data_IF_099856927385
#
_entry.id   IF_099856927385
#
_cell.length_a   1.000
_cell.length_b   1.000
_cell.length_c   1.000
_cell.angle_alpha   90.00
_cell.angle_beta   90.00
_cell.angle_gamma   90.00
#
_symmetry.space_group_name_H-M   'P 1'
#
loop_
_entity.id
_entity.type
_entity.pdbx_description
1 polymer ?
#
# COMPACT_ATOMS: atom_id res chain seq x y z
N UNK A 1 6.01 -28.19 0.58
CA UNK A 1 5.60 -27.45 1.48
C UNK A 1 4.15 -27.08 1.29
N UNK A 2 3.46 -26.30 2.44
CA UNK A 2 2.09 -26.25 2.12
C UNK A 2 1.85 -24.69 1.47
N UNK A 3 0.99 -24.61 0.33
CA UNK A 3 0.00 -23.56 -0.62
C UNK A 3 -0.33 -22.33 0.51
N UNK A 4 -0.17 -21.34 -0.16
CA UNK A 4 -1.12 -19.66 0.51
C UNK A 4 -2.05 -19.32 -0.35
N UNK A 5 -3.06 -18.85 -0.57
CA UNK A 5 -3.73 -18.52 -0.82
C UNK A 5 -4.36 -17.19 -0.94
N UNK A 6 -5.23 -16.45 -1.39
CA UNK A 6 -5.59 -15.15 -1.58
C UNK A 6 -7.00 -15.65 -1.80
N UNK A 7 -7.88 -15.41 -0.64
CA UNK A 7 -9.56 -16.02 -0.50
C UNK A 7 -10.13 -14.73 -1.12
N UNK A 8 -10.21 -13.68 -0.52
CA UNK A 8 -11.03 -12.75 -0.97
C UNK A 8 -10.09 -11.52 -0.13
N UNK A 9 -11.36 -9.75 -0.40
CA UNK A 9 -10.32 -8.91 -0.11
C UNK A 9 -11.45 -7.83 0.14
N UNK A 10 -11.78 -6.67 0.66
CA UNK A 10 -12.12 -5.58 0.81
C UNK A 10 -10.70 -4.44 0.98
N UNK A 11 -11.45 -2.62 0.85
CA UNK A 11 -10.39 -2.02 1.45
C UNK A 11 -11.71 -0.60 1.01
N UNK A 12 -11.77 0.19 2.17
CA UNK A 12 -11.88 1.37 2.26
C UNK A 12 -12.19 2.42 0.70
N UNK A 13 -12.51 3.53 -0.01
CA UNK A 13 -12.03 4.46 -0.48
C UNK A 13 -11.18 4.95 -0.33
N UNK A 14 -9.93 5.45 -0.72
CA UNK A 14 -8.59 6.42 -0.25
C UNK A 14 -9.07 7.69 0.00
N UNK A 15 -9.08 8.32 1.21
CA UNK A 15 -9.35 9.48 1.64
C UNK A 15 -8.11 10.75 1.43
N UNK A 16 -8.35 12.08 1.04
CA UNK A 16 -7.28 12.78 0.86
C UNK A 16 -6.69 13.08 2.34
N UNK A 17 -5.56 13.54 2.62
CA UNK A 17 -5.31 14.23 3.53
C UNK A 17 -6.07 15.19 3.66
N UNK A 18 -6.81 15.30 5.12
CA UNK A 18 -7.92 16.14 5.72
C UNK A 18 -9.28 16.18 4.96
N UNK A 19 -9.18 14.83 4.05
CA UNK A 19 -10.69 14.85 3.33
C UNK A 19 -11.11 14.18 3.97
N UNK A 20 -12.17 13.72 3.66
CA UNK A 20 -13.78 12.73 3.74
C UNK A 20 -13.35 11.88 5.34
N UNK A 21 -12.63 10.67 5.23
CA UNK A 21 -11.82 9.98 6.53
C UNK A 21 -11.32 10.69 7.57
N UNK A 22 -11.03 12.03 7.61
CA UNK A 22 -10.25 12.60 8.91
C UNK A 22 -11.31 13.09 10.09
N UNK A 23 -12.51 12.21 9.97
CA UNK A 23 -13.38 12.46 11.10
C UNK A 23 -13.28 11.30 11.52
N UNK A 24 -12.73 10.05 11.13
CA UNK A 24 -12.75 8.20 11.08
C UNK A 24 -11.52 7.69 11.75
N UNK A 25 -11.78 7.55 13.11
CA UNK A 25 -10.66 7.01 13.28
C UNK A 25 -9.51 5.94 13.26
N UNK A 26 -8.30 5.97 12.92
CA UNK A 26 -7.60 4.47 12.68
C UNK A 26 -7.76 2.95 13.15
N UNK A 27 -8.22 3.17 14.07
CA UNK A 27 -8.61 1.58 14.49
C UNK A 27 -9.85 1.33 13.77
N UNK A 28 -10.54 2.43 13.93
CA UNK A 28 -12.20 2.20 13.20
C UNK A 28 -11.85 1.50 11.94
N UNK A 29 -11.45 2.43 11.07
CA UNK A 29 -11.13 2.10 9.73
C UNK A 29 -10.66 0.72 9.47
N UNK A 30 -9.78 0.34 10.98
CA UNK A 30 -9.04 -1.03 10.37
C UNK A 30 -10.37 -2.52 10.31
N UNK A 31 -11.25 -1.52 11.84
CA UNK A 31 -12.25 -2.34 12.45
C UNK A 31 -13.42 -3.13 11.24
N UNK A 32 -13.40 -1.86 10.47
CA UNK A 32 -14.19 -2.04 9.45
C UNK A 32 -14.02 -2.72 8.20
N UNK A 33 -13.04 -2.85 7.65
CA UNK A 33 -12.32 -4.14 6.84
C UNK A 33 -11.97 -5.34 7.23
N UNK A 34 -12.07 -5.87 8.40
CA UNK A 34 -11.60 -6.85 9.13
C UNK A 34 -13.80 -7.13 9.29
N UNK A 35 -14.18 -6.65 9.74
CA UNK A 35 -15.88 -7.05 9.87
C UNK A 35 -16.15 -7.45 8.09
N UNK A 36 -16.08 -6.37 7.54
CA UNK A 36 -16.56 -6.48 6.04
C UNK A 36 -15.92 -7.62 5.30
N UNK A 37 -14.98 -8.01 5.17
CA UNK A 37 -14.16 -9.46 4.54
C UNK A 37 -14.89 -10.44 5.66
N UNK A 38 -15.04 -10.42 6.85
CA UNK A 38 -15.81 -11.73 7.67
C UNK A 38 -17.02 -11.68 7.08
N UNK A 39 -17.91 -10.64 6.73
CA UNK A 39 -19.49 -10.86 6.38
C UNK A 39 -19.22 -11.44 4.80
N UNK A 40 -18.52 -10.95 4.40
CA UNK A 40 -18.33 -11.37 3.45
C UNK A 40 -18.55 -12.72 2.86
N UNK A 41 -17.81 -13.72 3.90
CA UNK A 41 -17.25 -15.38 3.78
C UNK A 41 -18.00 -15.94 4.96
N UNK A 42 -19.06 -15.68 5.69
CA UNK A 42 -20.05 -16.17 6.51
C UNK A 42 -19.46 -17.76 6.96
N UNK A 43 -19.37 -18.33 5.84
CA UNK A 43 -18.71 -20.03 5.84
C UNK A 43 -17.55 -20.15 6.65
N UNK A 44 -17.10 -19.40 7.33
CA UNK A 44 -15.86 -19.14 8.02
C UNK A 44 -16.05 -18.79 9.99
N UNK A 45 -16.33 -19.65 10.36
CA UNK A 45 -16.26 -18.95 12.07
C UNK A 45 -15.21 -18.29 12.13
N UNK A 46 -15.84 -16.73 12.95
CA UNK A 46 -14.69 -15.74 13.47
C UNK A 46 -13.67 -16.41 14.02
N UNK A 47 -14.06 -17.39 14.99
CA UNK A 47 -12.84 -18.21 15.77
C UNK A 47 -11.76 -19.06 15.27
N UNK A 48 -11.99 -19.48 14.17
CA UNK A 48 -11.01 -20.02 13.09
C UNK A 48 -10.07 -19.64 12.71
N UNK A 49 -10.04 -18.18 12.55
CA UNK A 49 -8.54 -17.37 12.16
C UNK A 49 -7.40 -17.13 13.14
N UNK A 50 -6.56 -17.96 12.89
CA UNK A 50 -5.31 -17.91 13.75
C UNK A 50 -4.28 -16.87 13.96
N UNK A 51 -4.63 -15.81 13.30
CA UNK A 51 -4.37 -14.64 13.40
C UNK A 51 -4.74 -13.53 12.97
N UNK A 52 -4.75 -11.78 12.91
CA UNK A 52 -5.18 -10.78 12.34
C UNK A 52 -3.30 -9.88 12.10
N UNK A 53 -3.14 -10.06 10.88
CA UNK A 53 -1.80 -9.48 10.69
C UNK A 53 -2.09 -7.72 9.86
N UNK A 54 -1.65 -6.66 10.81
CA UNK A 54 -2.05 -5.53 9.91
C UNK A 54 -0.91 -4.62 9.81
N UNK A 55 -0.74 -4.31 8.86
CA UNK A 55 0.23 -2.92 8.60
C UNK A 55 0.24 -1.85 8.58
N UNK A 56 1.13 -1.24 9.53
CA UNK A 56 0.68 0.36 10.04
C UNK A 56 2.13 1.08 10.20
N UNK A 57 2.29 2.09 9.48
CA UNK A 57 3.48 2.81 9.92
C UNK A 57 3.62 3.78 10.69
N UNK A 58 2.25 4.59 10.62
CA UNK A 58 2.68 5.56 12.00
C UNK A 58 3.19 5.11 13.18
N UNK A 59 1.97 4.55 14.03
CA UNK A 59 1.63 3.90 15.10
C UNK A 59 2.26 4.96 16.74
N UNK A 60 1.76 6.15 16.00
CA UNK A 60 1.97 7.44 17.32
C UNK A 60 0.86 7.66 17.55
N UNK A 61 -0.46 7.46 16.87
CA UNK A 61 -1.71 7.84 17.34
C UNK A 61 -2.78 7.14 17.89
N UNK A 62 -3.89 6.98 17.09
CA UNK A 62 -5.20 5.71 17.37
C UNK A 62 -4.25 4.49 17.06
N UNK A 63 -3.40 4.26 16.46
CA UNK A 63 -3.26 3.08 15.63
C UNK A 63 -1.61 2.95 16.70
N UNK A 64 -1.44 3.53 17.77
CA UNK A 64 -0.41 3.08 19.23
C UNK A 64 -1.18 1.50 19.55
N UNK A 65 0.28 0.57 20.01
CA UNK A 65 0.43 -0.29 20.72
C UNK A 65 -0.08 -1.57 19.48
N UNK A 66 -0.68 -1.92 19.26
CA UNK A 66 -1.40 -3.23 18.61
C UNK A 66 -2.18 -3.01 17.73
N UNK A 67 -2.44 -1.68 16.91
CA UNK A 67 -3.56 -1.81 15.84
C UNK A 67 -4.15 -2.74 15.03
N UNK A 68 -3.75 -3.77 14.82
CA UNK A 68 -3.95 -5.04 14.86
C UNK A 68 -5.59 -5.72 15.76
N UNK A 69 -4.69 -6.30 16.71
CA UNK A 69 -5.43 -6.25 18.02
C UNK A 69 -6.85 -5.59 18.09
N UNK A 70 -6.51 -4.27 18.25
CA UNK A 70 -7.50 -3.42 18.77
C UNK A 70 -8.73 -3.44 17.48
N UNK A 71 -8.58 -3.32 16.28
CA UNK A 71 -9.16 -3.43 15.32
C UNK A 71 -10.01 -4.50 15.11
N UNK A 72 -9.55 -6.11 15.57
CA UNK A 72 -10.10 -7.09 15.41
C UNK A 72 -11.37 -7.27 16.42
N UNK A 73 -10.78 -7.14 17.70
CA UNK A 73 -11.93 -6.71 18.94
C UNK A 73 -12.70 -5.77 18.63
N UNK A 74 -12.53 -4.38 17.81
CA UNK A 74 -13.76 -3.59 17.83
C UNK A 74 -14.28 -4.47 16.24
N UNK A 75 -14.22 -5.00 15.44
CA UNK A 75 -15.07 -5.76 14.32
C UNK A 75 -15.73 -7.15 14.85
N UNK A 76 -15.31 -7.14 15.86
CA UNK A 76 -16.52 -8.44 16.51
C UNK A 76 -15.80 -9.37 16.80
N UNK A 77 -14.78 -9.90 16.58
CA UNK A 77 -13.56 -11.06 16.52
C UNK A 77 -13.88 -11.45 17.94
N UNK A 78 -13.78 -12.71 18.16
CA UNK A 78 -13.47 -13.40 19.65
C UNK A 78 -12.46 -12.87 20.22
N UNK A 79 -12.08 -12.65 21.27
CA UNK A 79 -11.09 -12.59 21.87
C UNK A 79 -10.13 -13.51 22.23
N UNK A 80 -10.25 -14.94 21.76
CA UNK A 80 -9.31 -15.83 21.90
C UNK A 80 -8.79 -15.49 20.42
N UNK A 81 -8.79 -15.03 18.79
CA UNK A 81 -8.50 -14.58 17.95
C UNK A 81 -7.21 -13.52 18.16
N UNK A 82 -5.79 -13.75 17.80
CA UNK A 82 -4.60 -12.90 18.51
C UNK A 82 -4.42 -11.71 16.84
N UNK A 83 -3.80 -10.63 17.18
CA UNK A 83 -3.49 -10.02 16.45
C UNK A 83 -1.94 -9.15 16.42
N UNK A 84 -1.03 -8.88 15.12
CA UNK A 84 -0.15 -8.92 14.76
C UNK A 84 0.05 -6.88 14.16
N UNK A 85 0.84 -6.24 14.74
CA UNK A 85 1.23 -5.12 13.95
C UNK A 85 2.55 -5.20 13.40
N UNK A 86 2.35 -4.92 11.91
CA UNK A 86 3.67 -5.09 11.41
C UNK A 86 4.35 -3.89 10.75
N UNK A 87 5.47 -3.31 10.67
CA UNK A 87 5.88 -1.90 10.32
C UNK A 87 6.94 -1.98 9.22
N UNK A 88 6.84 -2.28 7.89
CA UNK A 88 7.81 -1.65 6.96
C UNK A 88 7.23 -0.61 6.05
N UNK A 89 7.30 0.58 6.62
CA UNK A 89 6.86 1.82 6.41
C UNK A 89 5.65 1.53 4.71
N UNK A 90 6.30 1.74 3.61
CA UNK A 90 5.18 1.57 2.69
C UNK A 90 4.48 0.51 2.03
N UNK A 91 5.88 -0.65 2.72
CA UNK A 91 5.28 -2.07 2.45
C UNK A 91 4.52 -2.87 3.38
N UNK A 92 4.22 -1.93 5.08
CA UNK A 92 3.57 -2.92 5.49
C UNK A 92 2.47 -3.62 5.20
N UNK A 93 1.69 -3.59 3.98
CA UNK A 93 0.07 -4.14 4.05
C UNK A 93 0.35 -5.12 3.31
N UNK A 94 1.98 -5.27 2.26
CA UNK A 94 2.35 -6.29 1.67
C UNK A 94 3.01 -7.37 2.99
N UNK A 95 3.54 -6.76 3.32
CA UNK A 95 4.63 -7.48 4.53
C UNK A 95 3.46 -8.07 5.58
N UNK A 96 2.28 -8.19 5.94
CA UNK A 96 1.10 -8.30 6.47
C UNK A 96 0.58 -9.86 5.59
N UNK A 97 0.39 -9.68 4.28
CA UNK A 97 -0.26 -10.61 3.55
C UNK A 97 1.08 -11.92 3.00
N UNK A 98 2.12 -11.31 3.10
CA UNK A 98 3.56 -12.45 2.93
C UNK A 98 4.20 -12.66 4.24
N UNK A 99 3.47 -12.31 5.58
CA UNK A 99 3.45 -13.03 7.00
C UNK A 99 2.24 -13.71 7.31
N UNK A 100 1.47 -13.85 7.07
CA UNK A 100 0.95 -15.05 6.70
C UNK A 100 1.00 -16.31 5.36
N UNK A 101 1.48 -15.73 4.43
CA UNK A 101 1.75 -16.86 3.71
C UNK A 101 3.10 -17.68 4.15
N UNK A 102 3.92 -16.81 4.59
CA UNK A 102 5.17 -17.88 5.89
C UNK A 102 5.03 -18.43 7.07
N UNK A 103 3.78 -18.47 7.15
CA UNK A 103 2.99 -18.69 8.58
C UNK A 103 2.51 -19.73 8.26
N UNK A 104 1.53 -20.11 6.96
CA UNK A 104 1.16 -20.93 6.11
C UNK A 104 2.08 -22.23 5.69
N UNK A 105 2.83 -21.63 5.51
CA UNK A 105 4.04 -22.78 5.01
C UNK A 105 5.12 -23.25 6.02
N UNK A 106 5.44 -21.63 7.26
CA UNK A 106 5.63 -23.31 8.01
C UNK A 106 5.21 -23.48 9.18
N UNK A 107 3.77 -23.88 8.78
CA UNK A 107 2.86 -24.94 9.40
C UNK A 107 1.77 -24.03 10.48
N UNK A 108 2.25 -22.72 10.88
CA UNK A 108 1.57 -22.15 12.35
C UNK A 108 0.22 -22.00 12.40
N UNK A 109 -0.12 -21.95 11.59
CA UNK A 109 -1.91 -21.77 11.36
C UNK A 109 -1.81 -22.19 9.58
N UNK A 110 -3.66 -21.93 9.27
CA UNK A 110 -4.40 -23.09 8.15
C UNK A 110 -4.80 -21.11 7.51
N UNK A 111 -5.49 -20.27 8.65
CA UNK A 111 -6.12 -19.07 7.93
C UNK A 111 -5.71 -17.46 9.19
N UNK A 112 -5.55 -16.99 8.13
CA UNK A 112 -5.38 -15.33 8.19
C UNK A 112 -6.00 -14.07 7.82
N UNK A 113 -6.38 -12.96 8.81
CA UNK A 113 -6.82 -12.04 7.62
C UNK A 113 -5.38 -11.03 8.15
N UNK A 114 -5.03 -10.66 6.92
CA UNK A 114 -3.67 -9.27 6.36
C UNK A 114 -3.93 -8.78 5.85
N UNK A 115 -4.07 -7.43 6.27
CA UNK A 115 -4.31 -6.20 5.15
C UNK A 115 -3.07 -5.37 6.02
N UNK A 116 -3.56 -3.91 6.03
CA UNK A 116 -3.09 -2.91 6.74
C UNK A 116 -4.02 -1.55 7.04
N UNK A 117 -4.12 -0.81 7.99
CA UNK A 117 -4.31 0.63 7.88
C UNK A 117 -3.24 1.99 8.01
N UNK A 118 -3.70 2.92 7.80
CA UNK A 118 -2.97 4.26 7.98
C UNK A 118 -4.24 5.32 7.53
N UNK A 119 -4.09 6.16 8.78
CA UNK A 119 -5.15 7.89 8.98
C UNK A 119 -3.53 8.62 8.55
N UNK A 120 -3.36 8.99 7.95
CA UNK A 120 -2.17 10.13 7.57
C UNK A 120 -2.51 11.51 8.25
N UNK A 121 -4.06 11.83 7.95
CA UNK A 121 -4.56 12.97 8.62
C UNK A 121 -4.49 12.99 9.97
N UNK A 122 -4.98 11.64 10.66
CA UNK A 122 -4.69 11.51 12.38
C UNK A 122 -3.43 11.68 12.69
N UNK A 123 -2.17 11.94 12.24
CA UNK A 123 -1.31 11.25 12.50
C UNK A 123 -0.67 12.46 13.85
N UNK A 124 -0.64 12.17 15.18
CA UNK A 124 -0.37 13.05 15.92
C UNK A 124 0.70 14.03 16.36
N UNK A 125 0.59 15.10 16.52
CA UNK A 125 2.08 15.99 17.17
C UNK A 125 2.47 15.03 18.28
N UNK A 126 3.99 14.97 18.05
CA UNK A 126 5.23 13.84 19.06
C UNK A 126 6.07 14.80 19.60
N UNK A 127 6.35 14.93 20.33
CA UNK A 127 7.93 15.36 21.70
C UNK A 127 8.18 14.46 22.53
N UNK A 128 10.22 14.68 22.20
CA UNK A 128 10.50 14.24 22.76
C UNK A 128 10.71 14.89 24.26
N UNK A 129 11.27 13.76 25.27
CA UNK A 129 11.20 14.67 26.89
C UNK A 129 12.57 15.74 26.53
N UNK A 130 12.85 16.68 27.27
CA UNK A 130 13.78 17.59 27.42
C UNK A 130 15.56 16.40 27.69
N UNK A 131 16.47 16.83 27.36
CA UNK A 131 17.58 16.20 27.57
C UNK A 131 18.20 16.38 28.80
N UNK A 132 17.53 17.28 29.80
CA UNK A 132 18.23 17.71 30.88
C UNK A 132 16.68 17.96 31.79
N UNK A 133 16.84 17.88 32.80
CA UNK A 133 15.48 18.37 33.58
C UNK A 133 15.57 19.44 33.70
N UNK A 134 14.45 19.95 33.67
CA UNK A 134 13.97 21.55 33.15
C UNK A 134 14.08 22.50 31.94
N UNK A 135 14.71 21.23 31.00
CA UNK A 135 15.39 21.89 29.67
C UNK A 135 14.69 22.51 28.85
N UNK A 136 14.98 23.43 28.06
CA UNK A 136 14.04 24.09 27.43
C UNK A 136 14.54 23.64 25.89
N UNK A 137 14.81 22.76 25.62
CA UNK A 137 15.55 21.91 24.20
C UNK A 137 14.38 20.91 23.82
N UNK A 138 13.09 21.34 24.02
CA UNK A 138 11.74 20.25 23.52
C UNK A 138 11.51 20.53 22.23
N UNK A 139 11.58 19.73 21.19
CA UNK A 139 11.10 19.86 19.71
C UNK A 139 9.50 19.33 19.61
N UNK A 140 8.24 19.88 19.14
CA UNK A 140 7.29 19.42 18.79
C UNK A 140 7.28 18.79 17.33
N UNK A 141 7.05 17.52 16.44
CA UNK A 141 7.51 16.90 15.40
C UNK A 141 6.05 16.60 14.93
N UNK A 142 5.20 16.84 13.75
CA UNK A 142 4.28 16.23 13.11
C UNK A 142 4.88 14.97 12.54
N UNK A 143 3.99 13.69 13.32
CA UNK A 143 3.92 12.59 12.72
C UNK A 143 3.26 12.00 11.66
N UNK A 144 2.84 12.10 11.20
CA UNK A 144 1.67 12.32 9.76
C UNK A 144 2.77 12.11 8.81
N UNK A 145 3.98 12.49 8.46
CA UNK A 145 4.82 11.95 7.44
C UNK A 145 6.37 12.57 7.98
N UNK A 146 7.18 12.03 6.90
CA UNK A 146 9.12 12.69 6.92
C UNK A 146 9.49 11.97 8.82
N UNK A 147 10.98 13.09 8.60
CA UNK A 147 11.53 12.57 9.52
C UNK A 147 11.41 13.16 10.59
N UNK A 148 11.74 12.39 11.80
CA UNK A 148 11.75 12.74 13.39
C UNK A 148 12.50 12.23 14.16
N UNK A 149 13.12 12.64 15.31
CA UNK A 149 13.79 11.91 16.41
C UNK A 149 15.58 11.39 15.64
N UNK A 150 15.81 12.32 14.49
CA UNK A 150 16.98 11.99 13.57
C UNK A 150 18.42 11.78 14.66
N UNK A 151 18.46 10.42 14.55
CA UNK A 151 19.61 9.97 14.58
C UNK A 151 21.02 10.56 13.74
N UNK A 152 22.09 11.29 14.69
CA UNK A 152 22.87 11.89 13.98
C UNK A 152 24.10 11.29 13.35
N UNK A 153 24.28 9.90 13.80
CA UNK A 153 24.90 9.23 12.79
C UNK A 153 24.62 8.29 11.62
N UNK A 154 23.12 8.33 11.64
CA UNK A 154 22.25 8.25 10.46
C UNK A 154 22.28 9.04 9.17
N UNK A 155 22.25 10.50 9.95
CA UNK A 155 22.48 11.61 8.83
C UNK A 155 23.90 11.59 8.55
N UNK A 156 24.51 10.96 9.27
CA UNK A 156 26.49 11.46 8.95
C UNK A 156 26.39 10.29 7.94
N UNK A 157 25.77 9.35 8.09
CA UNK A 157 26.12 7.50 7.05
C UNK A 157 25.53 7.52 5.80
N UNK A 158 24.26 8.09 6.06
CA UNK A 158 23.00 7.63 4.90
C UNK A 158 22.23 8.80 4.32
N UNK A 159 22.02 10.22 5.29
CA UNK A 159 21.52 10.62 5.36
C UNK A 159 20.16 10.03 5.32
N UNK A 160 19.38 11.75 5.43
CA UNK A 160 17.61 11.98 6.05
C UNK A 160 16.94 12.80 4.96
N UNK A 161 17.38 12.14 3.35
CA UNK A 161 16.89 12.75 2.59
C UNK A 161 14.96 12.70 2.38
N UNK A 162 14.45 13.54 2.38
CA UNK A 162 12.45 13.64 2.63
C UNK A 162 12.39 13.18 1.30
N UNK A 163 11.05 11.95 0.97
CA UNK A 163 11.00 10.97 0.18
C UNK A 163 10.59 11.70 -1.36
N UNK A 164 10.70 13.54 -1.38
CA UNK A 164 10.82 14.14 -2.36
C UNK A 164 12.08 13.75 -2.77
N UNK A 165 12.98 14.65 -2.11
CA UNK A 165 14.37 14.42 -2.38
C UNK A 165 15.15 13.21 -3.25
N UNK A 166 14.54 11.92 -2.95
CA UNK A 166 14.88 10.70 -3.02
C UNK A 166 14.19 10.42 -4.61
N UNK A 167 13.22 11.12 -4.65
CA UNK A 167 12.50 10.88 -6.14
C UNK A 167 13.48 11.83 -7.02
N UNK A 168 14.21 13.46 -6.38
CA UNK A 168 14.67 14.02 -7.51
C UNK A 168 16.15 13.16 -7.46
N UNK A 169 16.67 12.69 -6.95
CA UNK A 169 17.72 11.69 -6.83
C UNK A 169 17.48 10.72 -8.06
N UNK A 170 16.78 10.29 -8.22
CA UNK A 170 16.75 9.58 -9.50
C UNK A 170 15.98 9.71 -10.46
N UNK A 171 15.68 11.16 -10.93
CA UNK A 171 15.54 12.18 -11.87
C UNK A 171 17.21 12.43 -12.46
N UNK A 172 17.74 12.89 -11.46
CA UNK A 172 18.98 12.87 -12.24
C UNK A 172 19.87 11.79 -12.18
N UNK A 173 19.77 10.78 -11.54
CA UNK A 173 20.31 9.47 -12.26
C UNK A 173 19.40 8.56 -13.18
N UNK A 174 19.03 8.68 -13.83
CA UNK A 174 17.99 7.98 -14.36
C UNK A 174 18.05 8.99 -16.17
N UNK A 175 18.08 10.25 -15.67
CA UNK A 175 17.94 11.16 -16.60
C UNK A 175 16.44 10.89 -16.92
N UNK A 176 15.53 11.59 -16.11
CA UNK A 176 13.65 11.40 -16.52
C UNK A 176 13.37 12.81 -16.46
N UNK A 177 12.91 12.78 -17.39
CA UNK A 177 12.70 14.61 -17.78
C UNK A 177 11.20 14.65 -16.92
N UNK A 178 10.89 15.66 -17.04
CA UNK A 178 9.56 16.66 -16.35
C UNK A 178 8.49 16.30 -17.10
N UNK A 179 8.70 16.36 -18.55
CA UNK A 179 7.75 15.67 -19.51
C UNK A 179 7.17 14.11 -19.39
N UNK A 180 8.41 13.68 -19.37
CA UNK A 180 7.89 11.45 -18.80
C UNK A 180 7.43 11.51 -17.77
N UNK A 181 7.47 12.44 -16.75
CA UNK A 181 6.96 11.91 -15.27
C UNK A 181 5.64 12.52 -15.13
N UNK A 182 4.92 13.62 -15.63
CA UNK A 182 3.67 14.49 -16.38
C UNK A 182 2.77 13.45 -16.81
N UNK A 183 3.64 13.08 -17.90
CA UNK A 183 2.90 11.88 -19.15
C UNK A 183 3.06 10.72 -18.37
N UNK A 184 3.48 10.40 -17.28
CA UNK A 184 2.93 9.13 -16.25
C UNK A 184 2.10 9.13 -15.80
N UNK A 185 2.03 10.49 -15.58
CA UNK A 185 0.81 10.58 -13.97
C UNK A 185 -0.64 10.75 -14.62
N UNK A 186 -0.34 11.55 -15.93
CA UNK A 186 -1.50 11.99 -16.42
C UNK A 186 -2.34 10.25 -16.62
N UNK A 187 -1.66 9.26 -17.34
CA UNK A 187 -2.13 8.23 -17.71
C UNK A 187 -2.57 7.33 -16.54
N UNK A 188 -1.83 7.51 -15.13
CA UNK A 188 -2.28 6.95 -14.23
C UNK A 188 -3.59 7.55 -14.04
N UNK A 189 -4.00 8.68 -13.76
CA UNK A 189 -5.06 9.70 -13.78
C UNK A 189 -6.19 8.92 -14.47
N UNK A 190 -6.06 9.15 -16.04
CA UNK A 190 -6.84 8.20 -16.51
C UNK A 190 -7.26 7.06 -16.76
N UNK A 191 -6.26 6.31 -16.56
CA UNK A 191 -6.36 4.82 -15.85
C UNK A 191 -7.14 4.86 -15.11
N UNK A 192 -7.33 5.26 -13.74
CA UNK A 192 -8.02 5.15 -12.64
C UNK A 192 -9.31 5.75 -12.90
N UNK A 193 -9.43 6.54 -13.32
CA UNK A 193 -10.92 7.76 -13.82
C UNK A 193 -11.15 6.46 -14.69
N UNK A 194 -11.24 6.10 -15.66
CA UNK A 194 -11.81 4.74 -16.54
C UNK A 194 -12.17 3.28 -15.37
N UNK A 195 -11.22 3.01 -14.43
CA UNK A 195 -11.67 2.10 -13.80
C UNK A 195 -12.47 2.59 -12.69
N UNK A 196 -12.91 3.65 -12.20
CA UNK A 196 -13.71 4.36 -11.52
C UNK A 196 -15.61 4.51 -11.80
N UNK A 197 -15.05 4.69 -13.38
CA UNK A 197 -16.41 4.77 -13.82
C UNK A 197 -17.07 3.67 -14.57
N UNK A 198 -16.00 2.73 -14.91
CA UNK A 198 -16.68 1.50 -15.47
C UNK A 198 -17.38 0.60 -14.03
N UNK A 199 -16.94 0.98 -12.71
CA UNK A 199 -16.87 0.16 -11.88
C UNK A 199 -16.11 -1.25 -11.22
N UNK A 200 -14.78 -0.81 -11.79
CA UNK A 200 -14.07 -1.62 -11.42
C UNK A 200 -13.16 -1.65 -10.40
N UNK A 201 -13.15 -0.35 -9.81
CA UNK A 201 -13.05 0.02 -8.14
C UNK A 201 -13.72 -0.08 -7.35
N UNK A 202 -14.98 0.02 -7.63
CA UNK A 202 -16.16 -0.36 -6.55
C UNK A 202 -16.34 -2.08 -6.49
N UNK A 203 -16.40 -2.69 -6.77
CA UNK A 203 -15.25 -4.34 -6.72
C UNK A 203 -14.44 -5.10 -5.46
N UNK A 204 -14.00 -3.67 -4.94
CA UNK A 204 -12.73 -3.55 -4.09
C UNK A 204 -13.61 -2.48 -2.69
N UNK A 205 -14.18 -2.12 -3.05
CA UNK A 205 -14.67 -1.29 -1.85
C UNK A 205 -15.45 -1.59 -0.83
N UNK A 206 -15.59 -1.37 0.35
CA UNK A 206 -16.83 -1.23 1.10
C UNK A 206 -16.67 0.07 1.64
N UNK A 207 -17.42 0.34 1.48
CA UNK A 207 -18.35 1.69 2.25
C UNK A 207 -18.17 2.24 3.43
N UNK A 208 -17.83 3.13 3.71
CA UNK A 208 -17.59 4.05 4.81
C UNK A 208 -19.07 5.22 5.87
N UNK A 209 -19.56 4.89 6.38
CA UNK A 209 -20.49 5.54 7.37
C UNK A 209 -19.79 6.47 7.85
N UNK A 210 -20.34 7.41 7.40
CA UNK A 210 -19.38 8.56 8.78
C UNK A 210 -20.92 9.79 8.99
N UNK A 211 -20.93 9.33 10.71
CA UNK A 211 -22.14 9.95 11.61
C UNK A 211 -21.66 11.35 10.99
N UNK A 212 -23.11 12.41 10.55
CA UNK A 212 -22.98 14.03 10.94
C UNK A 212 -23.89 14.26 12.36
N UNK A 213 -23.65 15.26 12.45
CA UNK A 213 -24.27 15.81 13.55
C UNK A 213 -25.75 16.49 13.23
N UNK A 214 -27.16 15.78 13.22
CA UNK A 214 -27.90 16.16 12.81
C UNK A 214 -28.29 16.30 11.45
N UNK A 215 -27.63 15.19 10.70
CA UNK A 215 -27.69 14.93 8.95
C UNK A 215 -27.45 13.21 8.97
N UNK A 216 -28.24 12.92 8.06
CA UNK A 216 -27.74 11.85 7.07
C UNK A 216 -26.33 11.84 7.15
N UNK A 217 -25.68 10.56 7.73
CA UNK A 217 -24.36 9.91 7.41
C UNK A 217 -24.10 10.15 6.13
N UNK A 218 -22.58 10.29 5.96
CA UNK A 218 -21.76 10.65 4.53
C UNK A 218 -21.11 9.33 3.82
N UNK A 219 -22.01 8.82 3.12
CA UNK A 219 -21.97 7.20 2.63
C UNK A 219 -20.81 7.78 1.62
N UNK A 220 -19.43 7.48 2.49
CA UNK A 220 -18.28 7.75 1.09
C UNK A 220 -17.56 6.22 0.85
N UNK A 221 -17.50 6.23 -0.73
CA UNK A 221 -17.85 4.80 -1.53
C UNK A 221 -16.79 4.85 -2.43
N UNK A 222 -16.36 6.37 -2.98
CA UNK A 222 -15.77 6.27 -4.14
C UNK A 222 -14.14 6.75 -4.09
N UNK A 223 -12.87 6.77 -4.41
CA UNK A 223 -11.93 6.86 -4.51
C UNK A 223 -11.57 8.32 -4.95
N UNK A 224 -11.30 9.35 -3.41
CA UNK A 224 -11.48 10.86 -3.29
C UNK A 224 -10.16 11.46 -4.25
N UNK A 225 -9.38 11.17 -4.30
CA UNK A 225 -7.93 11.34 -5.21
C UNK A 225 -7.87 11.33 -5.91
N UNK A 226 -8.68 10.81 -6.96
CA UNK A 226 -8.68 10.60 -8.62
C UNK A 226 -8.98 12.10 -9.18
N UNK A 227 -8.38 12.55 -10.26
CA UNK A 227 -8.61 14.03 -10.95
C UNK A 227 -8.80 13.99 -12.37
N UNK A 228 -10.36 13.44 -12.42
CA UNK A 228 -10.74 13.03 -14.05
C UNK A 228 -10.89 14.30 -14.44
N UNK A 229 -10.57 15.40 -13.93
CA UNK A 229 -10.14 16.80 -15.65
C UNK A 229 -8.30 16.55 -15.21
N UNK A 230 -7.87 15.63 -14.90
CA UNK A 230 -6.16 16.06 -15.16
C UNK A 230 -6.22 16.10 -16.70
N UNK A 231 -4.91 17.32 -16.88
CA UNK A 231 -4.30 16.99 -18.56
C UNK A 231 -3.35 17.45 -18.35
N UNK A 232 -2.28 17.43 -19.27
CA UNK A 232 -0.44 17.54 -19.53
C UNK A 232 -0.43 19.16 -19.23
N UNK A 233 -1.23 19.98 -19.61
CA UNK A 233 -1.43 21.58 -19.43
C UNK A 233 -1.54 21.42 -18.42
N UNK A 234 -2.11 21.23 -17.36
CA UNK A 234 -2.51 21.32 -16.15
C UNK A 234 -1.14 20.77 -15.21
N UNK A 235 -0.80 19.84 -15.16
CA UNK A 235 0.49 19.23 -14.80
C UNK A 235 1.87 20.25 -15.01
N UNK A 236 1.81 19.89 -16.19
CA UNK A 236 2.78 21.54 -16.58
C UNK A 236 3.00 22.75 -16.02
N UNK A 237 1.86 23.08 -15.42
CA UNK A 237 2.01 24.59 -14.82
C UNK A 237 2.39 24.17 -13.53
N UNK A 238 2.42 23.32 -12.85
CA UNK A 238 2.65 22.44 -11.33
C UNK A 238 4.00 23.23 -10.97
N UNK A 239 4.79 23.79 -9.90
CA UNK A 239 5.88 24.33 -9.74
C UNK A 239 6.01 23.18 -8.94
N UNK A 240 7.74 22.87 -8.90
CA UNK A 240 8.46 21.75 -8.12
C UNK A 240 8.39 21.99 -6.64
N UNK A 241 8.11 20.65 -5.94
CA UNK A 241 7.44 20.96 -4.76
C UNK A 241 8.52 20.52 -3.72
N UNK A 242 9.75 19.88 -4.02
CA UNK A 242 10.64 19.29 -3.22
C UNK A 242 12.70 20.17 -3.56
N UNK A 243 12.16 20.30 -4.97
CA UNK A 243 13.75 20.99 -5.22
C UNK A 243 13.72 22.50 -6.20
N UNK A 244 13.98 23.19 -5.46
CA UNK A 244 13.79 25.24 -5.56
C UNK A 244 13.92 25.10 -6.98
N UNK A 245 15.47 24.75 -7.28
CA UNK A 245 16.11 25.17 -8.80
C UNK A 245 16.09 23.89 -9.47
N UNK A 246 15.68 23.80 -10.77
CA UNK A 246 15.82 22.78 -11.29
C UNK A 246 15.21 20.94 -11.30
N UNK A 247 14.41 21.54 -10.33
CA UNK A 247 13.02 20.40 -9.46
C UNK A 247 12.10 19.88 -10.59
N UNK A 248 11.68 18.86 -10.61
CA UNK A 248 10.90 18.25 -11.69
C UNK A 248 9.47 17.75 -10.84
N UNK A 249 9.83 16.98 -9.63
CA UNK A 249 8.75 16.13 -8.96
C UNK A 249 7.94 17.34 -8.46
N UNK A 250 6.74 17.28 -8.85
CA UNK A 250 5.53 18.08 -8.59
C UNK A 250 4.41 17.34 -7.31
N UNK A 251 3.44 18.01 -6.86
CA UNK A 251 1.88 17.35 -6.23
C UNK A 251 1.17 16.75 -7.20
N UNK A 252 1.81 17.15 -8.78
CA UNK A 252 0.75 16.24 -9.82
C UNK A 252 1.48 15.05 -10.14
N UNK A 253 2.96 15.12 -10.09
CA UNK A 253 3.25 13.66 -10.44
C UNK A 253 4.07 12.93 -9.17
N UNK A 254 3.36 13.08 -8.02
CA UNK A 254 3.37 12.01 -7.06
C UNK A 254 2.57 11.67 -6.22
N UNK A 255 2.37 10.52 -5.18
CA UNK A 255 1.09 10.61 -4.69
C UNK A 255 1.01 11.00 -4.00
N UNK A 256 -0.14 11.22 -3.20
CA UNK A 256 -0.52 11.68 -2.11
C UNK A 256 -0.39 11.68 -0.60
N UNK A 257 -0.51 12.23 0.58
CA UNK A 257 -0.94 11.86 1.92
C UNK A 257 -2.44 11.47 2.41
N UNK A 258 -2.75 9.99 2.52
CA UNK A 258 -3.98 9.31 1.92
C UNK A 258 -4.30 9.00 3.18
N UNK A 259 -5.62 8.40 3.18
CA UNK A 259 -6.15 7.88 4.51
C UNK A 259 -6.98 6.89 4.10
N UNK A 260 -6.79 5.14 5.08
CA UNK A 260 -7.82 4.46 4.49
C UNK A 260 -7.14 2.65 5.24
N UNK A 261 -7.80 1.68 5.06
CA UNK A 261 -7.75 0.69 5.41
C UNK A 261 -8.08 -0.65 4.61
N UNK A 262 -7.68 -1.76 4.04
CA UNK A 262 -7.90 -3.23 3.91
C UNK A 262 -7.44 -4.59 4.56
N UNK A 263 -8.39 -5.52 3.93
CA UNK A 263 -7.97 -6.75 4.79
C UNK A 263 -8.48 -7.69 3.51
N UNK A 264 -7.34 -8.72 3.67
CA UNK A 264 -7.58 -10.09 3.05
C UNK A 264 -7.80 -11.16 3.58
N UNK A 265 -8.26 -12.16 3.34
CA UNK A 265 -8.13 -13.76 3.75
C UNK A 265 -7.64 -14.33 2.84
N UNK A 266 -6.47 -14.89 3.88
CA UNK A 266 -4.87 -15.31 3.52
C UNK A 266 -5.47 -17.31 4.04
N UNK A 267 -4.98 -18.07 3.01
CA UNK A 267 -5.34 -19.45 3.34
C UNK A 267 -4.86 -20.37 2.91
N UNK A 268 -4.67 -21.82 3.95
CA UNK A 268 -3.94 -22.82 3.28
C UNK A 268 -4.52 -23.75 2.16
N UNK A 269 -4.68 -24.46 1.68
CA UNK A 269 -4.91 -25.77 0.75
C UNK A 269 -6.16 -26.42 2.02
N UNK A 270 -5.86 -26.61 2.86
CA UNK A 270 -6.60 -27.35 4.28
C UNK A 270 -7.45 -26.86 4.63
N UNK A 271 -7.61 -25.33 4.54
CA UNK A 271 -8.70 -24.13 5.05
C UNK A 271 -9.27 -23.77 3.63
N UNK A 272 -9.05 -23.58 2.41
CA UNK A 272 -9.95 -23.73 1.63
C UNK A 272 -10.70 -24.99 1.53
N UNK A 273 -10.39 -26.31 1.57
CA UNK A 273 -11.17 -27.47 1.31
C UNK A 273 -12.31 -27.49 2.63
N UNK A 274 -11.63 -27.09 3.58
CA UNK A 274 -12.81 -27.34 5.21
C UNK A 274 -13.97 -26.20 5.37
N UNK A 275 -13.45 -25.05 4.84
CA UNK A 275 -14.24 -24.31 4.46
C UNK A 275 -15.25 -23.82 3.13
N UNK A 276 -14.88 -25.04 2.31
CA UNK A 276 -15.54 -24.57 0.76
C UNK A 276 -15.06 -22.96 0.29
N UNK A 277 -13.62 -22.51 0.49
CA UNK A 277 -13.80 -21.25 -0.23
C UNK A 277 -13.28 -21.28 -1.71
N UNK A 278 -13.11 -20.46 -2.52
CA UNK A 278 -12.76 -20.26 -3.65
C UNK A 278 -11.73 -19.38 -3.98
N UNK A 279 -10.58 -20.25 -3.62
CA UNK A 279 -9.39 -19.11 -3.92
C UNK A 279 -9.37 -18.18 -5.66
N UNK A 280 -8.66 -17.14 -5.36
CA UNK A 280 -8.78 -16.11 -6.49
C UNK A 280 -6.97 -16.29 -7.22
N UNK A 281 -5.72 -16.38 -5.90
CA UNK A 281 -4.46 -16.35 -6.14
C UNK A 281 -3.87 -17.24 -5.60
N UNK A 282 -2.28 -17.68 -5.90
CA UNK A 282 -1.46 -18.38 -5.20
C UNK A 282 -1.08 -17.36 -4.84
N UNK A 283 0.13 -17.48 -3.55
CA UNK A 283 1.47 -16.68 -3.58
C UNK A 283 2.55 -17.53 -3.93
N UNK A 284 3.26 -17.30 -5.00
CA UNK A 284 4.45 -18.14 -5.52
C UNK A 284 5.66 -17.34 -5.03
N UNK A 285 5.55 -16.68 -4.86
CA UNK A 285 7.08 -16.26 -4.43
C UNK A 285 7.26 -14.86 -4.18
N UNK A 286 8.11 -14.48 -3.17
CA UNK A 286 8.42 -13.14 -2.26
C UNK A 286 9.65 -12.52 -1.94
N UNK A 287 10.00 -11.60 -2.29
CA UNK A 287 11.55 -10.96 -2.15
C UNK A 287 11.39 -9.74 -1.33
N UNK A 288 12.75 -9.18 -0.41
CA UNK A 288 12.55 -8.04 -0.19
C UNK A 288 14.59 -7.86 -0.23
N UNK A 289 14.77 -6.63 -0.16
CA UNK A 289 15.72 -6.18 -0.59
C UNK A 289 16.32 -5.14 -0.04
N UNK A 290 17.58 -4.45 0.34
CA UNK A 290 17.87 -3.21 0.95
C UNK A 290 18.45 -2.48 -0.65
N UNK A 291 18.40 -1.46 -0.45
CA UNK A 291 19.10 -0.28 -1.89
C UNK A 291 19.43 1.00 -0.55
N UNK A 292 20.22 1.29 -1.53
CA UNK A 292 20.78 3.19 -1.07
C UNK A 292 19.48 3.46 -0.54
N UNK A 293 19.84 3.91 0.48
CA UNK A 293 18.30 5.01 1.14
C UNK A 293 18.31 6.01 0.34
N UNK A 294 19.18 7.25 -0.08
CA UNK A 294 18.80 8.05 -1.03
C UNK A 294 18.30 7.74 -2.08
N UNK A 295 18.62 6.41 -3.22
CA UNK A 295 17.71 6.38 -3.88
C UNK A 295 16.66 5.15 -3.81
N UNK A 296 16.27 5.15 -2.89
CA UNK A 296 15.15 3.88 -2.03
C UNK A 296 14.72 3.88 -3.65
N UNK A 297 13.43 4.60 -4.39
CA UNK A 297 12.98 4.32 -5.14
C UNK A 297 12.83 3.24 -6.37
N UNK A 298 14.80 2.92 -6.54
CA UNK A 298 14.58 2.11 -7.33
C UNK A 298 14.87 0.20 -6.66
N UNK A 299 14.38 0.20 -5.47
CA UNK A 299 14.05 -0.80 -4.82
C UNK A 299 13.30 -1.60 -5.41
N UNK A 300 12.30 -1.66 -6.15
CA UNK A 300 11.18 -2.80 -6.80
C UNK A 300 11.58 -3.28 -7.93
N UNK A 301 13.08 -3.03 -8.28
CA UNK A 301 14.11 -3.75 -9.12
C UNK A 301 14.39 -4.65 -9.14
N UNK A 302 15.53 -4.61 -7.84
CA UNK A 302 16.43 -5.79 -7.48
C UNK A 302 15.16 -6.65 -6.47
N UNK A 303 14.12 -6.16 -5.63
CA UNK A 303 13.14 -6.94 -4.96
C UNK A 303 12.53 -8.18 -6.04
N UNK A 304 11.61 -7.39 -7.62
CA UNK A 304 11.32 -7.88 -8.78
C UNK A 304 12.17 -8.86 -9.01
N UNK A 305 13.49 -8.63 -9.76
CA UNK A 305 14.20 -9.62 -10.46
C UNK A 305 14.83 -10.95 -8.88
N UNK A 306 14.36 -10.94 -7.43
CA UNK A 306 14.86 -11.74 -6.54
C UNK A 306 13.84 -12.61 -6.83
N UNK A 307 12.48 -12.20 -6.77
CA UNK A 307 11.34 -12.72 -6.86
C UNK A 307 10.93 -13.66 -7.92
N UNK A 308 11.56 -12.90 -9.27
CA UNK A 308 10.94 -13.93 -10.39
C UNK A 308 12.08 -15.00 -10.64
N UNK A 309 13.07 -14.66 -10.21
CA UNK A 309 14.72 -15.52 -9.85
C UNK A 309 14.02 -16.48 -9.22
N UNK A 310 13.00 -16.85 -7.90
CA UNK A 310 12.59 -17.60 -7.10
C UNK A 310 11.93 -18.46 -7.81
N UNK A 311 10.47 -17.83 -8.11
CA UNK A 311 9.85 -18.61 -9.34
C UNK A 311 10.37 -19.32 -10.06
N UNK A 312 11.19 -18.76 -10.47
CA UNK A 312 11.57 -19.36 -11.89
C UNK A 312 11.32 -18.97 -13.28
N UNK A 313 10.57 -17.32 -12.91
CA UNK A 313 10.09 -16.57 -14.07
C UNK A 313 10.50 -15.67 -14.24
N UNK A 314 10.38 -14.95 -15.47
CA UNK A 314 10.61 -13.52 -15.89
C UNK A 314 9.78 -12.79 -16.00
N UNK A 315 10.31 -11.60 -16.57
CA UNK A 315 9.53 -10.23 -16.34
C UNK A 315 8.75 -10.15 -17.74
N UNK A 316 8.45 -10.72 -18.70
CA UNK A 316 8.17 -11.13 -19.71
C UNK A 316 6.57 -12.01 -19.48
N UNK A 317 6.58 -13.22 -18.10
CA UNK A 317 5.64 -14.07 -18.09
C UNK A 317 4.67 -12.88 -17.32
N UNK A 318 4.78 -11.97 -17.29
CA UNK A 318 3.66 -11.22 -15.94
C UNK A 318 3.09 -10.70 -16.90
N UNK A 319 1.70 -11.26 -16.51
CA UNK A 319 0.57 -10.60 -17.50
C UNK A 319 0.17 -8.99 -16.42
N UNK A 320 -0.11 -8.91 -15.01
CA UNK A 320 -0.55 -7.53 -14.53
C UNK A 320 1.19 -6.97 -14.09
N UNK A 321 1.27 -6.31 -13.62
CA UNK A 321 2.53 -5.47 -12.69
C UNK A 321 1.79 -4.24 -12.24
N UNK A 322 1.43 -4.40 -10.77
CA UNK A 322 1.08 -3.64 -10.12
C UNK A 322 2.38 -2.89 -9.31
N UNK A 323 2.90 -2.18 -9.93
CA UNK A 323 4.05 -1.07 -9.32
C UNK A 323 4.02 -0.02 -8.58
N UNK A 324 3.89 0.55 -7.39
CA UNK A 324 3.35 1.54 -6.41
C UNK A 324 3.99 2.62 -7.01
N UNK A 325 3.43 3.51 -7.54
CA UNK A 325 3.80 4.75 -8.05
C UNK A 325 4.18 5.87 -6.59
N UNK A 326 4.71 5.97 -5.64
CA UNK A 326 4.98 6.86 -5.13
C UNK A 326 5.38 7.73 -5.40
N UNK A 327 6.13 8.62 -6.33
CA UNK A 327 6.01 8.96 -7.50
C UNK A 327 6.39 8.95 -9.13
N UNK A 328 6.30 9.62 -9.99
CA UNK A 328 6.55 9.20 -11.45
C UNK A 328 7.90 8.93 -11.77
N UNK A 329 8.84 9.99 -11.56
CA UNK A 329 10.18 9.59 -11.52
C UNK A 329 10.61 8.17 -10.73
N UNK A 330 10.21 7.71 -9.88
CA UNK A 330 10.66 6.28 -9.06
C UNK A 330 10.05 5.42 -10.34
N UNK A 331 8.76 5.28 -10.66
CA UNK A 331 7.90 4.21 -11.13
C UNK A 331 8.75 3.96 -12.60
N UNK A 332 9.11 5.37 -13.19
CA UNK A 332 9.33 5.52 -14.72
C UNK A 332 11.45 4.97 -14.29
N UNK A 333 12.12 5.07 -13.68
CA UNK A 333 13.43 4.25 -13.32
C UNK A 333 13.35 3.13 -13.16
N UNK A 334 12.30 2.34 -12.47
CA UNK A 334 11.71 0.77 -12.17
C UNK A 334 11.63 0.57 -13.73
N UNK A 335 10.37 0.62 -14.43
CA UNK A 335 10.26 0.83 -15.74
C UNK A 335 11.14 0.04 -17.13
N UNK A 336 11.83 1.10 -16.71
CA UNK A 336 13.28 1.46 -17.88
C UNK A 336 13.98 0.57 -17.42
N UNK A 337 14.46 0.18 -16.37
CA UNK A 337 15.39 -0.41 -15.69
C UNK A 337 15.19 -2.07 -16.12
N UNK A 338 13.96 -2.51 -15.75
CA UNK A 338 13.27 -3.81 -16.42
C UNK A 338 12.94 -3.37 -17.87
N UNK A 339 13.28 -2.73 -18.97
CA UNK A 339 13.85 -2.83 -20.24
C UNK A 339 11.94 -2.95 -20.75
N UNK A 340 10.95 -1.84 -20.09
CA UNK A 340 9.87 -2.21 -20.18
C UNK A 340 9.42 -1.00 -20.95
N UNK A 341 8.40 -0.44 -21.38
CA UNK A 341 7.95 0.93 -22.31
C UNK A 341 7.08 1.89 -21.11
N UNK A 342 7.28 3.05 -20.91
CA UNK A 342 6.82 3.48 -20.20
C UNK A 342 5.47 4.14 -20.32
N UNK A 343 4.74 3.29 -21.34
CA UNK A 343 3.10 2.98 -21.25
C UNK A 343 2.67 1.89 -21.50
N UNK A 344 3.70 0.66 -21.07
CA UNK A 344 3.57 -0.74 -20.95
C UNK A 344 2.17 -0.89 -20.21
N UNK A 345 1.38 -1.70 -21.06
CA UNK A 345 -0.41 -1.47 -20.89
C UNK A 345 -0.53 -2.32 -19.48
N UNK A 346 0.37 -3.62 -19.12
CA UNK A 346 0.33 -4.43 -18.04
C UNK A 346 0.77 -3.49 -16.51
N UNK A 347 1.10 -2.53 -16.45
CA UNK A 347 1.80 -1.77 -15.54
C UNK A 347 0.12 -0.79 -14.96
N UNK A 348 -0.29 -1.09 -13.60
CA UNK A 348 -1.53 -0.88 -12.80
C UNK A 348 -2.24 -0.34 -14.32
N UNK A 349 -3.10 -1.25 -14.35
CA UNK A 349 -4.17 -1.28 -15.63
C UNK A 349 -5.26 -0.62 -14.78
N UNK A 350 -5.35 0.00 -14.14
CA UNK A 350 -6.79 0.45 -13.12
C UNK A 350 -6.22 1.79 -12.54
N UNK A 351 -5.08 2.03 -13.22
CA UNK A 351 -4.24 3.50 -12.16
C UNK A 351 -3.54 2.94 -11.38
N UNK A 352 -2.45 3.76 -10.33
CA UNK A 352 -1.45 3.32 -9.62
C UNK A 352 -1.56 4.90 -8.21
N UNK A 353 -0.92 5.02 -7.23
CA UNK A 353 -1.06 5.68 -6.14
C UNK A 353 -0.76 7.31 -6.42
N UNK A 354 -0.25 7.92 -7.45
CA UNK A 354 -0.57 8.95 -7.60
C UNK A 354 -1.65 9.61 -8.33
N UNK A 355 -2.67 8.61 -8.56
CA UNK A 355 -4.13 8.57 -8.82
C UNK A 355 -5.42 8.08 -7.75
N UNK A 356 -5.01 7.30 -7.30
CA UNK A 356 -5.95 6.25 -5.88
C UNK A 356 -5.22 6.97 -4.51
N UNK A 357 -4.08 7.46 -4.52
CA UNK A 357 -3.19 7.50 -3.02
C UNK A 357 -2.59 6.46 -2.57
N UNK A 358 -1.84 7.09 -1.74
CA UNK A 358 -0.64 5.95 -0.76
C UNK A 358 -0.84 5.95 0.34
N UNK A 359 -1.77 5.62 0.98
CA UNK A 359 -1.89 5.14 2.73
C UNK A 359 -1.04 4.48 3.07
N UNK A 360 0.30 4.75 3.40
CA UNK A 360 1.35 3.98 3.70
C UNK A 360 1.27 2.29 3.68
N UNK A 361 0.68 1.95 5.32
CA UNK A 361 0.20 0.52 5.55
C UNK A 361 -0.64 -0.04 5.00
N UNK A 362 -2.08 0.77 3.89
CA UNK A 362 -2.54 -0.25 3.17
C UNK A 362 -2.06 -0.37 2.27
N UNK A 363 -1.47 0.54 1.42
CA UNK A 363 -1.42 0.40 -0.32
C UNK A 363 -0.32 -1.21 -0.71
N UNK A 364 0.28 -1.66 0.09
CA UNK A 364 0.66 -3.10 -0.93
C UNK A 364 -0.01 -3.83 -0.46
N UNK A 365 -1.08 -4.05 0.57
CA UNK A 365 -2.54 -5.21 0.49
C UNK A 365 -3.43 -4.75 -0.40
N UNK A 366 -4.01 -3.34 -0.52
CA UNK A 366 -4.77 -3.26 -2.00
C UNK A 366 -4.08 -3.48 -3.21
N UNK A 367 -3.16 -3.24 -3.37
CA UNK A 367 -2.36 -3.39 -4.69
C UNK A 367 -2.27 -5.21 -4.88
N UNK A 368 -1.97 -5.78 -4.10
CA UNK A 368 -2.16 -7.55 -4.04
C UNK A 368 -3.45 -8.06 -3.88
N UNK A 369 -4.45 -7.21 -3.71
CA UNK A 369 -6.00 -7.69 -3.69
C UNK A 369 -6.42 -7.09 -5.10
N UNK A 370 -6.33 -5.99 -5.56
CA UNK A 370 -6.47 -5.80 -6.73
C UNK A 370 -5.61 -6.23 -8.20
N UNK A 371 -4.59 -6.94 -7.79
CA UNK A 371 -3.61 -7.62 -8.81
C UNK A 371 -4.55 -8.99 -8.48
N UNK A 372 -4.81 -9.43 -7.79
CA UNK A 372 -5.57 -10.78 -7.71
C UNK A 372 -6.89 -11.11 -8.09
N UNK A 373 -7.63 -9.72 -8.14
CA UNK A 373 -9.02 -9.52 -8.87
C UNK A 373 -9.41 -9.32 -10.32
N UNK A 374 -7.58 -8.42 -10.67
CA UNK A 374 -7.27 -8.24 -12.39
C UNK A 374 -6.99 -9.44 -13.12
N UNK A 375 -6.42 -10.19 -12.58
CA UNK A 375 -5.73 -11.32 -12.92
C UNK A 375 -7.25 -12.19 -13.35
N UNK A 376 -8.50 -12.58 -12.17
CA UNK A 376 -9.80 -13.06 -12.13
C UNK A 376 -10.42 -12.74 -13.25
N UNK A 377 -10.62 -11.28 -13.58
CA UNK A 377 -11.39 -10.71 -14.60
C UNK A 377 -10.92 -10.49 -15.83
N UNK A 378 -9.63 -10.67 -15.81
CA UNK A 378 -9.22 -11.17 -17.50
C UNK A 378 -8.50 -12.32 -17.52
N UNK A 379 -8.68 -13.23 -16.71
CA UNK A 379 -8.32 -14.11 -17.33
C UNK A 379 -7.14 -14.58 -17.51
N UNK A 380 -6.21 -14.08 -17.10
CA UNK A 380 -4.62 -14.02 -16.59
C UNK A 380 -4.17 -14.80 -16.13
N UNK A 381 -2.56 -15.09 -16.08
CA UNK A 381 -2.00 -15.68 -15.23
C UNK A 381 -1.17 -15.44 -14.26
N UNK A 382 -0.31 -14.68 -14.40
CA UNK A 382 0.59 -13.97 -13.30
C UNK A 382 0.88 -12.31 -13.40
N UNK A 383 0.85 -12.29 -12.24
CA UNK A 383 1.24 -10.59 -11.69
C UNK A 383 2.08 -10.39 -10.68
N UNK A 384 2.88 -9.68 -10.91
CA UNK A 384 3.86 -8.95 -10.00
C UNK A 384 3.45 -7.93 -9.34
N UNK A 385 3.55 -7.82 -7.99
CA UNK A 385 3.43 -6.69 -6.87
C UNK A 385 4.03 -6.30 -6.30
N UNK A 386 4.82 -5.09 -6.60
CA UNK A 386 6.21 -4.43 -6.23
C UNK A 386 5.88 -2.84 -5.31
N UNK A 387 6.83 -2.65 -4.74
CA UNK A 387 6.98 -1.43 -4.09
C UNK A 387 8.30 -0.68 -3.19
N UNK A 388 8.21 0.20 -3.66
CA UNK A 388 9.78 0.87 -2.92
C UNK A 388 9.41 1.36 -1.49
N UNK A 389 10.29 1.50 -0.43
CA UNK A 389 10.13 1.67 0.24
C UNK A 389 11.27 2.50 1.42
N UNK A 390 10.52 3.42 1.88
CA UNK A 390 11.18 4.39 2.98
C UNK A 390 12.64 4.01 3.72
N UNK A 391 14.08 4.52 3.69
CA UNK A 391 14.94 4.32 4.55
C UNK A 391 16.18 3.59 3.59
N UNK A 392 15.38 3.02 2.10
CA UNK A 392 16.40 1.96 0.74
C UNK A 392 15.87 0.32 1.52
N UNK A 393 14.83 0.37 0.91
CA UNK A 393 14.43 -1.04 0.38
C UNK A 393 13.89 -0.79 -0.68
N UNK A 394 12.89 -2.32 -0.96
CA UNK A 394 11.98 -2.75 -2.10
C UNK A 394 11.37 -4.59 -1.90
N UNK A 395 9.93 -3.97 -1.95
CA UNK A 395 9.46 -5.69 -1.58
C UNK A 395 8.84 -6.10 -3.15
N UNK A 396 9.08 -7.35 -3.48
CA UNK A 396 7.92 -8.12 -4.71
C UNK A 396 7.40 -9.28 -3.95
N UNK A 397 6.45 -9.60 -4.60
CA UNK A 397 5.44 -10.85 -5.36
C UNK A 397 4.73 -11.14 -5.87
N UNK A 398 5.19 -12.25 -6.51
CA UNK A 398 4.29 -12.91 -7.28
C UNK A 398 2.91 -13.87 -6.84
N UNK A 399 1.74 -13.85 -7.77
CA UNK A 399 0.86 -14.23 -7.65
C UNK A 399 0.32 -14.65 -8.86
N UNK A 400 -0.26 -16.06 -8.98
CA UNK A 400 -0.66 -17.13 -9.56
C UNK A 400 -2.32 -16.97 -10.10
N UNK A 401 -2.88 -16.74 -10.59
CA UNK A 401 -4.55 -16.99 -10.72
C UNK A 401 -4.78 -18.61 -11.09
N UNK A 402 -5.60 -19.42 -10.11
CA UNK A 402 -5.37 -20.56 -9.91
C UNK A 402 -6.90 -21.36 -10.50
N UNK A 403 -7.75 -20.50 -11.05
CA UNK A 403 -8.84 -20.54 -12.02
C UNK A 403 -8.65 -20.81 -13.25
N UNK A 404 -7.75 -20.87 -14.09
CA UNK A 404 -7.03 -20.82 -15.67
C UNK A 404 -7.72 -22.34 -15.90
#
# INVERSE_FOLDING_TARGET
MKEAYIIDGVRTPIGNYKGTLSAVRTDDLGALVIKAVTDKNPNIPLDAYEDVIMGCANQAGEDNRNVARMSLLLAGLPFSVPGETVNRLCSSGLSAIIHANRAIKAGDGDLFIAGGVENMTRGPYVMAKPSTAFGGDSKMYDSTFGWRFVNPKMQELYGVDGMGTTAENLVEKYNISREDQDAFAYNSQMKATAAQKSGRLAKEIVAVEIPQRKKDPIIFKDDEFIKPNSSKEILAKLRPAFKKEDGSVTAGNASGLNDGAAATIIASEAAVKKYNLKPMARIVSSAVVGVEPRIMGIGPVNASNKALAKAGLKMEDMDVIELNEAFASQALACIREWGLADNDSRINPNGGSIAIGHPLGVTGARIAYSAALQLQETNKRYALITMCIGVGQGYAAIIENVNL
#
